data_IF_516949878680
#
_entry.id   IF_516949878680
#
_cell.length_a   1.000
_cell.length_b   1.000
_cell.length_c   1.000
_cell.angle_alpha   90.00
_cell.angle_beta   90.00
_cell.angle_gamma   90.00
#
_symmetry.space_group_name_H-M   'P 1'
#
loop_
_entity.id
_entity.type
_entity.pdbx_description
1 polymer ?
#
# COMPACT_ATOMS: atom_id res chain seq x y z
N UNK A 1 -22.23 41.07 14.88
CA UNK A 1 -21.23 40.42 15.73
C UNK A 1 -20.76 39.21 15.35
N UNK A 2 -19.61 38.96 14.24
CA UNK A 2 -19.48 37.84 13.13
C UNK A 2 -18.40 36.72 13.96
N UNK A 3 -18.88 35.77 14.56
CA UNK A 3 -17.85 34.72 15.19
C UNK A 3 -17.24 34.07 13.83
N UNK A 4 -16.03 34.25 13.51
CA UNK A 4 -15.09 34.00 12.78
C UNK A 4 -14.99 31.51 13.35
N UNK A 5 -15.48 31.23 12.59
CA UNK A 5 -14.83 29.70 13.07
C UNK A 5 -13.84 29.88 12.48
N UNK A 6 -13.17 29.02 13.34
CA UNK A 6 -11.45 28.47 13.03
C UNK A 6 -11.17 27.20 12.30
N UNK A 7 -11.29 27.46 11.25
CA UNK A 7 -10.88 26.14 10.47
C UNK A 7 -9.70 24.74 11.74
N UNK A 8 -10.41 23.70 11.92
CA UNK A 8 -9.46 22.61 12.43
C UNK A 8 -8.54 22.32 11.31
N UNK A 9 -7.10 22.74 11.54
CA UNK A 9 -5.76 22.16 10.74
C UNK A 9 -6.13 21.24 10.70
N UNK A 10 -5.65 20.51 9.72
CA UNK A 10 -5.38 18.71 9.18
C UNK A 10 -4.58 18.19 10.10
N UNK A 11 -4.72 16.95 10.49
CA UNK A 11 -3.45 16.41 11.31
C UNK A 11 -2.40 15.58 10.27
N UNK A 12 -1.71 15.85 9.82
CA UNK A 12 -0.97 15.36 8.81
C UNK A 12 -0.61 14.02 8.67
N UNK A 13 -1.00 13.03 8.11
CA UNK A 13 -1.10 11.78 7.69
C UNK A 13 0.03 10.82 8.46
N UNK A 14 -0.46 9.61 9.58
CA UNK A 14 0.57 8.99 9.63
C UNK A 14 1.24 8.43 9.00
N UNK A 15 0.71 7.47 7.89
CA UNK A 15 1.51 6.87 6.89
C UNK A 15 2.86 6.87 6.37
N UNK A 16 3.20 7.82 6.16
CA UNK A 16 5.20 8.20 5.82
C UNK A 16 5.82 7.72 6.55
N UNK A 17 5.59 7.55 8.07
CA UNK A 17 6.40 6.38 9.17
C UNK A 17 6.41 5.03 8.52
N UNK A 18 5.45 4.52 8.26
CA UNK A 18 5.88 3.23 7.39
C UNK A 18 6.27 2.91 6.56
N UNK A 19 6.66 3.29 5.65
CA UNK A 19 7.52 3.63 4.37
C UNK A 19 8.60 3.83 4.83
N UNK A 20 9.17 4.36 5.57
CA UNK A 20 10.42 4.40 6.08
C UNK A 20 10.83 3.60 6.58
N UNK A 21 10.55 2.62 7.62
CA UNK A 21 10.80 2.03 8.01
C UNK A 21 11.37 0.69 7.33
N UNK A 22 10.65 0.27 6.19
CA UNK A 22 10.78 -1.00 5.22
C UNK A 22 11.84 -0.18 4.51
N UNK A 23 12.29 0.95 4.67
CA UNK A 23 13.23 1.24 2.91
C UNK A 23 14.52 1.07 4.29
N UNK A 24 14.36 1.55 5.62
CA UNK A 24 15.37 1.85 6.69
C UNK A 24 16.11 0.25 6.93
N UNK A 25 14.64 -1.16 6.93
CA UNK A 25 15.42 -2.17 6.79
C UNK A 25 15.96 -2.85 5.77
N UNK A 26 15.83 -2.46 4.72
CA UNK A 26 16.46 -2.86 3.52
C UNK A 26 17.70 -2.67 3.44
N UNK A 27 17.79 -0.81 3.68
CA UNK A 27 18.99 -0.42 3.85
C UNK A 27 20.21 -0.98 4.71
N UNK A 28 19.66 -1.27 6.05
CA UNK A 28 20.25 -1.58 7.15
C UNK A 28 20.82 -3.04 6.54
N UNK A 29 19.49 -3.83 6.51
CA UNK A 29 20.28 -5.60 5.81
C UNK A 29 21.54 -5.22 4.59
N UNK A 30 21.49 -4.31 3.60
CA UNK A 30 22.13 -4.19 2.67
C UNK A 30 24.00 -3.76 3.35
N UNK A 31 23.24 -3.08 4.08
CA UNK A 31 24.99 -2.31 4.48
C UNK A 31 25.29 -3.56 5.85
N UNK A 32 24.45 -4.73 6.49
CA UNK A 32 24.89 -5.50 7.32
C UNK A 32 25.87 -6.58 6.33
N UNK A 33 25.31 -6.82 4.86
CA UNK A 33 25.53 -7.82 4.05
C UNK A 33 27.12 -7.47 3.49
N UNK A 34 26.74 -6.56 3.42
CA UNK A 34 28.17 -5.85 2.99
C UNK A 34 29.21 -5.64 3.89
N UNK A 35 28.96 -5.09 4.81
CA UNK A 35 30.11 -5.57 6.15
C UNK A 35 30.15 -6.97 6.36
N UNK A 36 29.42 -7.94 6.75
CA UNK A 36 29.33 -9.62 6.21
C UNK A 36 30.66 -10.03 5.38
N UNK A 37 30.19 -9.18 3.82
CA UNK A 37 30.83 -9.61 3.15
C UNK A 37 32.26 -9.17 3.08
N UNK A 38 32.89 -7.83 3.35
CA UNK A 38 33.70 -7.37 3.95
C UNK A 38 34.82 -8.04 5.14
N UNK A 39 33.99 -8.78 5.66
CA UNK A 39 34.68 -9.41 7.33
C UNK A 39 35.27 -10.88 6.76
N UNK A 40 34.27 -11.62 5.72
CA UNK A 40 33.92 -12.65 4.87
C UNK A 40 35.57 -12.87 4.76
N UNK A 41 35.68 -11.58 3.17
CA UNK A 41 37.02 -11.87 2.33
C UNK A 41 38.32 -11.50 3.29
N UNK A 42 38.35 -10.64 4.50
CA UNK A 42 39.41 -10.43 4.99
C UNK A 42 39.92 -11.89 6.15
N UNK A 43 38.70 -12.42 6.01
CA UNK A 43 39.08 -13.59 6.90
C UNK A 43 39.75 -15.05 5.67
N UNK A 44 39.63 -14.48 4.33
CA UNK A 44 39.75 -15.25 3.03
C UNK A 44 41.16 -14.68 2.99
N UNK A 45 41.47 -13.68 2.83
CA UNK A 45 42.30 -13.09 2.63
C UNK A 45 43.74 -13.01 3.40
N UNK A 46 43.57 -13.27 4.90
CA UNK A 46 44.76 -13.57 5.88
C UNK A 46 44.39 -15.54 5.62
N UNK A 47 43.72 -16.21 5.35
CA UNK A 47 43.97 -17.31 4.84
C UNK A 47 44.77 -17.87 3.87
N UNK A 48 44.58 -17.20 2.40
CA UNK A 48 45.24 -17.00 1.26
C UNK A 48 46.60 -16.78 1.64
N UNK A 49 46.79 -15.67 2.12
CA UNK A 49 48.44 -14.93 2.53
C UNK A 49 48.90 -15.53 3.36
N UNK A 50 48.70 -16.67 4.75
CA UNK A 50 48.77 -17.48 5.34
C UNK A 50 49.39 -18.12 4.52
N UNK A 51 48.62 -19.33 3.86
CA UNK A 51 48.87 -21.23 3.45
C UNK A 51 49.50 -20.49 1.47
N UNK A 52 49.51 -19.67 1.28
CA UNK A 52 50.04 -19.93 0.03
C UNK A 52 51.22 -18.59 -0.32
N UNK A 53 51.44 -17.86 0.83
CA UNK A 53 52.77 -16.83 1.08
C UNK A 53 52.63 -15.46 -0.22
N UNK A 54 51.32 -15.33 -0.23
CA UNK A 54 51.23 -14.18 -1.50
C UNK A 54 51.26 -12.82 -0.83
N UNK A 55 52.22 -12.42 -0.56
CA UNK A 55 52.31 -11.24 -0.04
C UNK A 55 51.98 -10.01 -0.84
N UNK A 56 51.68 -10.27 -1.76
CA UNK A 56 51.72 -9.41 -3.40
C UNK A 56 50.67 -8.24 -3.40
N UNK A 57 50.52 -6.68 -3.64
CA UNK A 57 49.84 -6.25 -3.36
C UNK A 57 48.71 -6.23 -4.55
N UNK A 58 49.26 -7.15 -5.95
CA UNK A 58 47.97 -7.85 -6.78
C UNK A 58 46.68 -8.23 -6.02
N UNK A 59 47.27 -9.56 -5.07
CA UNK A 59 46.23 -10.29 -4.51
C UNK A 59 44.74 -9.39 -3.69
N UNK A 60 45.65 -8.24 -3.13
CA UNK A 60 44.34 -6.96 -2.40
C UNK A 60 43.87 -6.21 -3.49
N UNK A 61 44.37 -5.70 -4.40
CA UNK A 61 43.61 -5.72 -5.78
C UNK A 61 42.20 -6.58 -6.14
N UNK A 62 42.68 -7.70 -6.87
CA UNK A 62 42.07 -8.78 -7.17
C UNK A 62 40.54 -9.09 -6.30
N UNK A 63 40.87 -9.33 -4.72
CA UNK A 63 40.20 -9.37 -3.50
C UNK A 63 39.02 -8.17 -3.69
N UNK A 64 39.59 -7.04 -3.52
CA UNK A 64 38.76 -6.16 -4.05
C UNK A 64 37.85 -5.67 -5.05
N UNK A 65 38.40 -6.20 -6.32
CA UNK A 65 37.66 -6.31 -7.52
C UNK A 65 36.27 -7.13 -7.52
N UNK A 66 36.97 -8.43 -6.89
CA UNK A 66 35.75 -9.36 -6.39
C UNK A 66 34.77 -9.45 -5.85
N UNK A 67 35.06 -8.72 -4.70
CA UNK A 67 34.26 -8.01 -3.59
C UNK A 67 33.32 -7.42 -4.44
N UNK A 68 33.51 -6.36 -5.09
CA UNK A 68 32.80 -5.35 -6.14
C UNK A 68 31.89 -6.17 -6.78
N UNK A 69 32.46 -7.16 -7.66
CA UNK A 69 31.58 -7.52 -8.71
C UNK A 69 30.56 -8.33 -7.74
N UNK A 70 30.67 -9.56 -6.59
CA UNK A 70 29.50 -9.87 -5.76
C UNK A 70 28.59 -8.85 -5.47
N UNK A 71 29.08 -8.01 -5.03
CA UNK A 71 27.96 -6.78 -4.45
C UNK A 71 27.17 -6.44 -5.75
N UNK A 72 28.04 -6.05 -6.69
CA UNK A 72 27.05 -5.71 -7.84
C UNK A 72 26.13 -6.77 -8.22
N UNK A 73 26.32 -8.29 -8.37
CA UNK A 73 25.69 -9.56 -8.94
C UNK A 73 24.54 -9.39 -7.57
N UNK A 74 24.52 -9.47 -6.56
CA UNK A 74 23.63 -9.36 -5.59
C UNK A 74 22.47 -7.89 -5.74
N UNK A 75 23.42 -7.29 -5.79
CA UNK A 75 22.63 -6.05 -5.87
C UNK A 75 21.74 -6.12 -7.28
N UNK A 76 22.39 -6.68 -8.76
CA UNK A 76 21.39 -6.77 -9.88
C UNK A 76 20.50 -7.89 -9.07
N UNK A 77 20.75 -9.09 -8.69
CA UNK A 77 19.88 -10.11 -8.40
C UNK A 77 18.50 -9.68 -7.74
N UNK A 78 18.65 -8.95 -6.42
CA UNK A 78 17.70 -8.48 -5.62
C UNK A 78 16.83 -7.36 -6.70
N UNK A 79 17.67 -6.77 -7.31
CA UNK A 79 16.95 -4.95 -8.13
C UNK A 79 15.85 -5.94 -8.93
N UNK A 80 16.61 -7.06 -9.67
CA UNK A 80 15.42 -7.78 -10.92
C UNK A 80 14.29 -8.77 -10.08
N UNK A 81 14.74 -9.32 -8.82
CA UNK A 81 13.34 -10.28 -7.89
C UNK A 81 12.84 -9.23 -7.44
N UNK A 82 12.75 -8.14 -6.91
CA UNK A 82 12.11 -7.39 -5.48
C UNK A 82 11.67 -6.56 -6.90
N UNK A 83 12.17 -4.96 -7.74
CA UNK A 83 11.69 -4.22 -8.28
C UNK A 83 10.42 -4.72 -9.31
N UNK A 84 10.63 -5.70 -9.92
CA UNK A 84 10.36 -5.57 -10.96
C UNK A 84 8.61 -6.32 -10.37
N UNK A 85 8.14 -7.39 -9.66
CA UNK A 85 7.19 -6.92 -9.41
C UNK A 85 6.90 -6.16 -8.82
N UNK A 86 7.01 -5.25 -8.11
CA UNK A 86 7.16 -3.68 -7.11
C UNK A 86 6.22 -2.82 -8.51
N UNK A 87 6.84 -2.84 -9.35
CA UNK A 87 6.87 -2.32 -10.34
C UNK A 87 5.43 -1.98 -11.53
N UNK A 88 5.18 -3.50 -11.33
CA UNK A 88 3.89 -4.22 -11.74
C UNK A 88 2.62 -3.77 -11.03
N UNK A 89 3.00 -3.78 -9.86
CA UNK A 89 1.62 -3.82 -8.57
C UNK A 89 1.58 -2.13 -8.53
N UNK A 90 2.63 -1.08 -8.56
CA UNK A 90 2.49 0.24 -8.73
C UNK A 90 1.71 0.79 -9.81
N UNK A 91 1.90 0.15 -10.85
CA UNK A 91 1.46 0.25 -12.21
C UNK A 91 0.00 -0.01 -12.12
N UNK A 92 -0.36 -1.10 -11.50
CA UNK A 92 -2.03 -1.35 -11.18
C UNK A 92 -2.60 -0.89 -10.35
N UNK A 93 -2.23 -0.28 -9.16
CA UNK A 93 -2.57 0.61 -8.52
C UNK A 93 -2.79 1.90 -8.39
N UNK A 94 -2.31 2.32 -9.51
CA UNK A 94 -1.87 3.42 -10.07
C UNK A 94 -3.64 3.85 -10.56
N UNK A 95 -3.46 2.36 -11.82
CA UNK A 95 -5.05 2.75 -12.82
C UNK A 95 -6.17 2.33 -11.10
N UNK A 96 -6.29 1.88 -10.32
CA UNK A 96 -6.76 1.57 -9.40
C UNK A 96 -7.49 3.23 -8.86
N UNK A 97 -6.93 3.52 -8.33
CA UNK A 97 -6.49 4.92 -7.93
C UNK A 97 -6.90 6.42 -9.01
N UNK A 98 -6.99 6.15 -10.15
CA UNK A 98 -7.83 6.40 -11.58
C UNK A 98 -9.10 6.32 -11.59
N UNK A 99 -9.59 5.13 -10.55
CA UNK A 99 -11.23 5.12 -10.41
C UNK A 99 -11.44 3.08 -11.64
N UNK A 100 -10.36 2.64 -11.98
CA UNK A 100 -11.10 1.43 -12.39
C UNK A 100 -10.41 0.25 -11.08
N UNK A 101 -12.08 0.44 -10.42
CA UNK A 101 -12.25 -0.23 -9.21
C UNK A 101 -12.23 -2.25 -9.66
N UNK A 102 -12.61 -2.36 -10.84
CA UNK A 102 -13.10 -3.64 -11.17
C UNK A 102 -11.58 -4.30 -11.53
N UNK A 103 -10.49 -3.61 -11.62
CA UNK A 103 -9.31 -4.34 -11.82
C UNK A 103 -8.71 -4.99 -10.25
N UNK A 104 -7.72 -6.46 -10.15
CA UNK A 104 -7.16 -6.94 -9.57
C UNK A 104 -5.91 -6.96 -9.75
N UNK A 105 -4.75 -6.68 -9.16
CA UNK A 105 -3.39 -6.95 -8.85
C UNK A 105 -2.88 -8.12 -8.96
N UNK A 106 -2.14 -8.60 -10.16
CA UNK A 106 -1.84 -9.62 -10.44
C UNK A 106 0.04 -9.86 -10.26
N UNK A 107 0.06 -11.12 -9.78
CA UNK A 107 1.96 -11.37 -9.93
C UNK A 107 1.93 -12.55 -10.45
N UNK A 108 3.36 -12.49 -10.51
CA UNK A 108 3.77 -14.07 -11.18
C UNK A 108 3.52 -15.52 -10.30
N UNK A 109 3.47 -16.51 -10.32
CA UNK A 109 3.88 -18.06 -9.29
C UNK A 109 5.29 -17.57 -8.72
N UNK A 110 6.06 -17.24 -9.27
CA UNK A 110 7.33 -17.54 -9.20
C UNK A 110 8.08 -16.28 -8.79
N UNK A 111 6.79 -15.16 -8.75
CA UNK A 111 7.18 -13.84 -7.33
C UNK A 111 7.58 -14.47 -6.03
N UNK A 112 7.90 -14.25 -5.17
CA UNK A 112 8.19 -14.08 -4.01
C UNK A 112 6.92 -14.35 -2.73
N UNK A 113 6.98 -15.51 -2.29
CA UNK A 113 5.69 -16.21 -1.20
C UNK A 113 5.08 -14.93 -0.75
N UNK A 114 5.86 -13.97 0.24
CA UNK A 114 5.12 -12.81 1.11
C UNK A 114 4.70 -11.64 -0.12
N UNK A 115 5.31 -11.27 -1.61
CA UNK A 115 4.62 -10.03 -2.28
C UNK A 115 3.10 -11.55 -3.37
N UNK A 116 3.21 -12.21 -2.78
CA UNK A 116 1.81 -13.05 -3.43
C UNK A 116 1.10 -12.93 -2.21
N UNK A 117 1.11 -13.41 -1.08
CA UNK A 117 -0.20 -12.98 0.04
C UNK A 117 -0.17 -11.59 0.22
N UNK A 118 0.25 -10.82 0.16
CA UNK A 118 -0.22 -9.41 0.03
C UNK A 118 -0.63 -9.07 -0.80
N UNK A 119 -0.79 -9.60 -2.06
CA UNK A 119 -1.44 -9.22 -3.38
C UNK A 119 -2.98 -9.94 -3.26
N UNK A 120 -3.34 -11.23 -2.39
CA UNK A 120 -4.14 -11.75 -2.07
C UNK A 120 -4.92 -10.96 -1.21
N UNK A 121 -4.31 -10.20 -0.21
CA UNK A 121 -5.18 -9.75 0.87
C UNK A 121 -5.47 -8.33 0.27
N UNK A 122 -4.92 -7.34 -0.69
CA UNK A 122 -5.15 -6.01 -1.22
C UNK A 122 -5.82 -6.70 -2.06
N UNK A 123 -6.65 -8.17 -2.82
CA UNK A 123 -7.54 -8.27 -3.52
C UNK A 123 -8.75 -7.80 -3.18
N UNK A 124 -8.48 -9.02 -1.62
CA UNK A 124 -9.64 -8.92 -0.74
C UNK A 124 -10.36 -7.74 -0.33
N UNK A 125 -9.06 -6.71 0.11
CA UNK A 125 -9.45 -5.12 0.21
C UNK A 125 -10.11 -4.70 -0.59
N UNK A 126 -9.72 -4.99 -1.81
CA UNK A 126 -10.01 -4.13 -3.36
C UNK A 126 -11.52 -4.34 -3.41
N UNK A 127 -11.69 -5.81 -2.99
CA UNK A 127 -13.36 -6.72 -3.17
C UNK A 127 -13.95 -5.79 -2.09
N UNK A 128 -14.20 -5.87 -1.31
CA UNK A 128 -14.55 -4.84 -0.11
C UNK A 128 -14.74 -3.67 -0.46
N UNK A 129 -13.53 -3.05 -0.46
CA UNK A 129 -14.01 -1.99 -1.02
C UNK A 129 -15.17 -1.57 -2.23
N UNK A 130 -15.08 -2.17 -3.31
CA UNK A 130 -16.21 -2.01 -4.36
C UNK A 130 -17.22 -2.46 -3.76
N UNK A 131 -17.69 -3.12 -2.85
CA UNK A 131 -18.54 -3.78 -2.65
C UNK A 131 -19.66 -2.82 -1.42
N UNK A 132 -18.39 -1.90 -0.75
CA UNK A 132 -18.79 -0.80 0.00
C UNK A 132 -19.20 0.22 -0.82
N UNK A 133 -18.43 0.60 -2.03
CA UNK A 133 -18.78 1.72 -2.64
C UNK A 133 -20.07 1.62 -3.15
N UNK A 134 -20.37 0.37 -4.07
CA UNK A 134 -21.65 -0.04 -4.71
C UNK A 134 -22.76 0.22 -3.92
N UNK A 135 -22.90 -0.27 -2.57
CA UNK A 135 -23.66 -0.09 -1.54
C UNK A 135 -24.12 1.74 -1.14
N UNK A 136 -23.00 2.24 -0.94
CA UNK A 136 -22.93 3.83 -0.74
C UNK A 136 -24.08 4.52 -1.70
N UNK A 137 -23.16 4.22 -3.11
CA UNK A 137 -23.71 4.59 -3.91
C UNK A 137 -25.58 4.08 -4.13
N UNK A 138 -26.23 3.18 -4.03
CA UNK A 138 -27.61 2.49 -4.15
C UNK A 138 -28.07 3.39 -2.95
N UNK A 139 -27.07 3.47 -1.55
CA UNK A 139 -28.22 4.29 -0.39
C UNK A 139 -28.02 5.54 -0.93
N UNK A 140 -27.11 6.36 -1.17
CA UNK A 140 -27.14 7.47 -2.24
C UNK A 140 -28.20 7.82 -2.75
N UNK A 141 -28.24 6.73 -4.14
CA UNK A 141 -29.30 7.29 -4.86
C UNK A 141 -31.04 7.07 -4.56
N UNK A 142 -31.21 5.85 -3.46
CA UNK A 142 -32.12 5.82 -2.62
C UNK A 142 -32.23 7.34 -1.30
N UNK A 143 -31.74 7.97 -0.79
CA UNK A 143 -31.71 8.59 -0.02
C UNK A 143 -32.25 10.16 -0.82
N UNK A 144 -31.56 10.48 -2.13
CA UNK A 144 -32.21 11.38 -2.90
C UNK A 144 -33.21 11.04 -3.37
N UNK A 145 -33.95 10.00 -3.93
CA UNK A 145 -35.13 9.32 -4.62
C UNK A 145 -36.10 10.22 -3.23
N UNK A 146 -35.87 9.24 -2.14
CA UNK A 146 -36.77 9.87 -0.64
C UNK A 146 -37.05 11.12 -0.29
N UNK A 147 -35.87 12.38 -0.61
CA UNK A 147 -35.23 13.60 -0.39
C UNK A 147 -36.75 14.06 -1.54
N UNK A 148 -36.35 14.17 -2.94
CA UNK A 148 -37.23 14.00 -3.70
C UNK A 148 -38.64 13.70 -3.54
N UNK A 149 -39.24 13.21 -2.77
CA UNK A 149 -40.43 12.58 -3.05
C UNK A 149 -40.90 13.85 -1.76
N UNK A 150 -40.16 13.38 -0.83
CA UNK A 150 -40.22 14.48 0.41
C UNK A 150 -40.78 15.61 0.01
N UNK A 151 -39.58 16.25 -0.60
CA UNK A 151 -39.54 17.59 -0.91
C UNK A 151 -41.12 17.85 -2.20
N UNK A 152 -41.64 17.08 -3.22
CA UNK A 152 -42.58 17.14 -3.80
C UNK A 152 -43.93 17.21 -2.89
N UNK A 153 -44.19 16.27 -1.75
CA UNK A 153 -45.09 16.30 -1.49
C UNK A 153 -45.38 17.24 -0.59
N UNK A 154 -44.07 18.09 -0.14
CA UNK A 154 -44.32 19.41 0.90
C UNK A 154 -44.62 20.92 -0.06
N UNK A 155 -44.21 20.76 -1.19
CA UNK A 155 -44.66 21.53 -2.31
C UNK A 155 -46.03 21.40 -2.66
N UNK A 156 -46.97 20.32 -2.82
CA UNK A 156 -48.38 20.03 -2.99
C UNK A 156 -49.15 19.90 -1.65
N UNK A 157 -48.68 20.71 -0.62
CA UNK A 157 -49.57 20.61 0.30
C UNK A 157 -50.31 19.62 1.11
N UNK A 158 -50.14 17.89 0.44
CA UNK A 158 -50.71 16.93 0.71
C UNK A 158 -49.55 15.78 1.31
N UNK A 159 -48.98 16.25 2.17
CA UNK A 159 -48.03 15.56 2.94
C UNK A 159 -48.82 15.22 4.29
N UNK A 160 -49.25 13.81 5.05
CA UNK A 160 -49.32 13.78 6.28
C UNK A 160 -47.78 13.93 7.16
N UNK A 161 -47.72 14.71 7.61
CA UNK A 161 -46.96 14.74 8.76
C UNK A 161 -46.22 13.34 9.21
N UNK A 162 -47.27 12.30 9.88
CA UNK A 162 -47.13 10.82 10.55
C UNK A 162 -46.23 10.04 9.10
N UNK A 163 -46.28 10.18 7.95
CA UNK A 163 -46.13 9.30 7.10
C UNK A 163 -44.89 10.01 6.90
N UNK A 164 -44.27 10.80 6.89
CA UNK A 164 -42.69 11.73 6.22
C UNK A 164 -41.89 11.63 7.57
N UNK A 165 -42.16 11.44 8.68
CA UNK A 165 -41.84 11.24 10.36
C UNK A 165 -41.11 9.94 9.99
N UNK A 166 -42.33 8.67 9.29
CA UNK A 166 -42.11 7.36 9.08
C UNK A 166 -40.85 6.94 8.62
N UNK A 167 -40.90 7.81 7.39
CA UNK A 167 -39.96 7.84 6.05
C UNK A 167 -38.43 8.40 6.21
N UNK A 168 -38.18 9.70 6.97
CA UNK A 168 -37.41 9.94 7.70
C UNK A 168 -36.82 8.97 8.71
N UNK A 169 -37.14 8.21 9.43
CA UNK A 169 -36.88 7.54 10.36
C UNK A 169 -36.18 6.04 9.70
N UNK A 170 -36.90 5.76 8.75
CA UNK A 170 -36.58 4.73 7.88
C UNK A 170 -35.45 4.88 7.50
N UNK A 171 -35.29 6.24 6.73
CA UNK A 171 -33.59 6.52 6.11
C UNK A 171 -32.64 6.68 7.50
N UNK A 172 -33.23 7.33 8.29
CA UNK A 172 -31.55 7.17 9.20
C UNK A 172 -31.64 6.00 9.64
N UNK A 173 -32.69 5.02 10.06
CA UNK A 173 -32.27 3.44 10.29
C UNK A 173 -31.79 2.72 8.99
N UNK A 174 -31.54 3.22 7.75
CA UNK A 174 -30.50 2.35 6.58
C UNK A 174 -29.33 2.95 7.11
N UNK A 175 -29.33 4.24 6.97
CA UNK A 175 -27.93 4.75 7.43
C UNK A 175 -26.98 4.21 8.54
N UNK A 176 -27.82 4.26 9.68
CA UNK A 176 -26.90 3.24 10.78
C UNK A 176 -26.74 2.36 10.68
N UNK A 177 -27.76 1.31 9.59
CA UNK A 177 -27.20 0.22 9.53
C UNK A 177 -26.13 -0.31 8.71
N UNK A 178 -25.71 0.81 7.59
CA UNK A 178 -24.97 0.95 6.58
C UNK A 178 -23.27 1.54 6.94
N UNK A 179 -23.54 2.24 8.37
CA UNK A 179 -22.56 2.85 9.11
C UNK A 179 -21.42 1.74 9.89
N UNK A 180 -22.60 0.98 10.77
CA UNK A 180 -22.44 -0.28 11.27
C UNK A 180 -21.74 -1.40 10.52
N UNK A 181 -22.27 -1.71 9.29
CA UNK A 181 -21.30 -3.08 8.53
C UNK A 181 -20.39 -2.87 8.21
N UNK A 182 -19.51 -1.46 7.65
CA UNK A 182 -18.53 -0.87 7.14
C UNK A 182 -17.62 -0.19 7.93
#
# INVERSE_FOLDING_TARGET
MSKKNKSEVGKPSRHKSFAARELQLSIAVLAVLALLGGLVLQSVSKALTSHFGFATPVLGILLIVGYIAIVALLALFFAHRLVGPFRRLEFEMKKISDGEYDRRLTVRNKDDLHIRNFVAYANTFLSEFEAMSKEYNSLSALSMTKLKEIREGLESENIDCAELKEEIVSLEGRLHEFKEKW
#
